data_IF_513371750424
#
_entry.id   IF_513371750424
#
_cell.length_a   1.000
_cell.length_b   1.000
_cell.length_c   1.000
_cell.angle_alpha   90.00
_cell.angle_beta   90.00
_cell.angle_gamma   90.00
#
_symmetry.space_group_name_H-M   'P 1'
#
loop_
_entity.id
_entity.type
_entity.pdbx_description
1 polymer ?
#
# COMPACT_ATOMS: atom_id res chain seq x y z
N UNK A 1 10.45 15.33 -15.88
CA UNK A 1 11.03 14.27 -14.81
C UNK A 1 9.51 14.63 -14.23
N UNK A 2 9.19 12.71 -13.97
CA UNK A 2 8.15 12.74 -12.94
C UNK A 2 8.53 13.31 -11.63
N UNK A 3 7.37 13.70 -10.54
CA UNK A 3 7.44 13.86 -9.51
C UNK A 3 8.11 12.60 -8.17
N UNK A 4 9.38 12.99 -7.58
CA UNK A 4 9.86 12.07 -7.08
C UNK A 4 8.67 11.51 -5.74
N UNK A 5 8.81 10.56 -4.67
CA UNK A 5 8.00 9.88 -4.43
C UNK A 5 7.90 11.21 -2.53
N UNK A 6 6.80 11.58 -2.74
CA UNK A 6 6.32 12.46 -1.33
C UNK A 6 6.86 11.78 -0.06
N UNK A 7 7.41 12.62 0.80
CA UNK A 7 7.81 12.45 2.35
C UNK A 7 6.87 12.57 2.82
N UNK A 8 5.82 12.29 2.54
CA UNK A 8 4.91 12.38 4.00
C UNK A 8 5.25 11.24 5.31
N UNK A 9 4.74 11.51 6.24
CA UNK A 9 5.38 10.54 7.56
C UNK A 9 4.25 9.38 6.96
N UNK A 10 4.60 8.20 7.54
CA UNK A 10 4.06 6.98 7.05
C UNK A 10 2.77 6.65 7.74
N UNK A 11 1.84 6.18 7.05
CA UNK A 11 0.66 6.37 7.24
C UNK A 11 0.18 5.40 8.22
N UNK A 12 -0.60 5.88 9.53
CA UNK A 12 -0.82 5.11 10.56
C UNK A 12 -1.46 4.10 10.07
N UNK A 13 -2.16 3.79 8.91
CA UNK A 13 -3.29 3.28 8.56
C UNK A 13 -2.54 2.83 7.46
N UNK A 14 -1.85 1.38 7.23
CA UNK A 14 -1.52 0.82 6.13
C UNK A 14 -1.67 0.55 4.79
N UNK A 15 -1.88 1.68 4.35
CA UNK A 15 -2.55 2.07 2.85
C UNK A 15 -1.55 2.76 1.70
N UNK A 16 -1.41 2.32 0.69
CA UNK A 16 -0.65 2.94 -0.32
C UNK A 16 -1.22 3.29 -1.80
N UNK A 17 -1.04 4.40 -1.77
CA UNK A 17 -1.85 5.19 -3.19
C UNK A 17 -0.89 4.96 -4.54
N UNK A 18 -0.76 4.75 -5.38
CA UNK A 18 0.05 4.40 -6.08
C UNK A 18 -0.28 5.32 -7.33
N UNK A 19 0.58 5.95 -8.89
CA UNK A 19 0.10 5.56 -10.03
C UNK A 19 -0.60 4.77 -10.48
N UNK A 20 -1.38 4.87 -11.99
CA UNK A 20 -2.37 3.32 -12.17
C UNK A 20 -1.17 2.76 -13.33
N UNK A 21 0.17 3.62 -13.65
CA UNK A 21 1.11 2.93 -14.34
C UNK A 21 2.09 1.94 -13.49
N UNK A 22 1.85 2.28 -12.23
CA UNK A 22 3.13 2.05 -11.42
C UNK A 22 3.00 -0.11 -11.54
N UNK A 23 4.20 -0.76 -11.63
CA UNK A 23 4.12 -2.11 -11.51
C UNK A 23 4.57 -2.78 -9.61
N UNK A 24 4.73 -1.69 -9.02
CA UNK A 24 5.33 -2.37 -7.62
C UNK A 24 5.32 -0.81 -6.75
N UNK A 25 5.62 -1.10 -5.64
CA UNK A 25 5.48 0.24 -4.31
C UNK A 25 5.78 -0.20 -2.65
N UNK A 26 6.52 0.17 -2.25
CA UNK A 26 6.85 0.20 -0.97
C UNK A 26 5.89 0.19 -0.01
N UNK A 27 5.61 -0.76 0.62
CA UNK A 27 4.78 0.00 1.92
C UNK A 27 5.44 0.16 3.12
N UNK A 28 5.66 0.89 3.71
CA UNK A 28 7.21 1.08 5.09
C UNK A 28 6.20 1.59 6.34
N UNK A 29 6.47 1.31 7.59
CA UNK A 29 6.09 1.67 8.85
C UNK A 29 4.91 0.73 9.57
N UNK A 30 5.35 -0.52 9.08
CA UNK A 30 4.80 -1.52 10.07
C UNK A 30 4.91 -2.12 10.86
N UNK A 31 4.21 -2.61 11.88
CA UNK A 31 4.64 -2.89 13.39
C UNK A 31 5.17 -4.35 13.02
N UNK A 32 6.58 -4.67 13.67
CA UNK A 32 7.11 -5.50 13.37
C UNK A 32 6.51 -6.51 14.53
N UNK A 33 6.86 -8.03 14.21
CA UNK A 33 6.46 -9.46 14.62
C UNK A 33 4.46 -9.18 14.23
N UNK A 34 4.13 -8.12 13.64
CA UNK A 34 2.73 -8.22 13.63
C UNK A 34 2.01 -9.05 11.98
N UNK A 35 1.25 -9.81 11.99
CA UNK A 35 -0.20 -10.46 10.98
C UNK A 35 -0.59 -9.63 10.27
N UNK A 36 -0.91 -9.29 9.02
CA UNK A 36 -0.75 -8.42 7.87
C UNK A 36 -1.91 -9.30 6.56
N UNK A 37 -2.84 -8.89 6.18
CA UNK A 37 -3.63 -8.71 5.26
C UNK A 37 -3.35 -8.01 4.21
N UNK A 38 -2.90 -8.07 3.06
CA UNK A 38 -2.81 -7.32 1.64
C UNK A 38 -3.98 -7.40 0.95
N UNK A 39 -4.83 -5.80 0.17
CA UNK A 39 -5.73 -6.42 -0.94
C UNK A 39 -5.04 -4.81 -1.67
N UNK A 40 -5.27 -4.83 -2.90
CA UNK A 40 -4.98 -4.09 -4.03
C UNK A 40 -6.36 -3.37 -4.19
N UNK A 41 -6.74 -2.23 -4.56
CA UNK A 41 -8.52 -2.26 -5.26
C UNK A 41 -7.61 -0.32 -6.74
N UNK A 42 -8.30 -1.01 -7.38
CA UNK A 42 -7.73 0.68 -8.13
C UNK A 42 -9.19 1.13 -8.33
N UNK A 43 -8.90 2.78 -8.46
CA UNK A 43 -9.84 4.08 -8.32
C UNK A 43 -9.93 4.93 -9.34
N UNK A 44 -11.20 5.84 -9.57
CA UNK A 44 -10.92 6.30 -10.37
C UNK A 44 -11.63 7.48 -10.28
N UNK A 45 -11.83 8.70 -10.74
CA UNK A 45 -13.00 9.97 -10.65
C UNK A 45 -14.87 9.41 -10.36
N UNK A 46 -14.86 7.93 -10.61
CA UNK A 46 -16.23 7.82 -10.61
C UNK A 46 -16.21 6.49 -8.99
N UNK A 47 -15.10 6.27 -8.78
CA UNK A 47 -15.41 5.42 -7.66
C UNK A 47 -13.89 4.44 -7.28
N UNK A 48 -14.19 3.64 -6.59
CA UNK A 48 -13.27 2.49 -6.51
C UNK A 48 -13.69 1.10 -6.79
N UNK A 49 -13.27 0.51 -7.74
CA UNK A 49 -13.38 -1.00 -8.02
C UNK A 49 -13.08 -2.13 -6.95
N UNK A 50 -13.83 -3.37 -7.35
CA UNK A 50 -13.66 -4.43 -5.82
C UNK A 50 -12.05 -4.55 -5.95
N UNK A 51 -11.64 -4.98 -4.35
CA UNK A 51 -10.66 -5.66 -4.12
C UNK A 51 -10.21 -6.95 -5.01
N UNK A 52 -8.60 -6.96 -4.89
CA UNK A 52 -7.99 -8.22 -5.20
C UNK A 52 -8.28 -9.39 -4.37
N UNK A 53 -7.90 -10.20 -4.37
CA UNK A 53 -7.59 -11.03 -2.94
C UNK A 53 -6.87 -11.01 -2.18
N UNK A 54 -7.29 -11.15 -0.79
CA UNK A 54 -6.49 -11.23 0.06
C UNK A 54 -4.67 -12.12 0.49
N UNK A 55 -3.74 -11.10 0.19
CA UNK A 55 -2.63 -11.91 0.79
C UNK A 55 -2.06 -11.58 2.07
N UNK A 56 -2.29 -12.98 2.83
CA UNK A 56 -1.56 -12.30 4.31
C UNK A 56 0.37 -12.55 4.44
N UNK A 57 0.23 -11.95 5.20
CA UNK A 57 2.12 -12.00 5.43
C UNK A 57 2.57 -11.03 6.78
N UNK A 58 3.47 -11.97 7.67
CA UNK A 58 3.84 -11.44 8.68
C UNK A 58 5.24 -10.78 8.52
N UNK A 59 5.50 -9.64 9.73
CA UNK A 59 6.42 -8.67 9.69
C UNK A 59 7.62 -9.02 10.37
N UNK A 60 9.20 -9.32 10.51
CA UNK A 60 10.20 -10.01 11.08
C UNK A 60 10.17 -8.69 12.17
N UNK A 61 10.32 -9.34 13.48
CA UNK A 61 10.76 -8.33 14.44
C UNK A 61 11.49 -7.25 14.56
N UNK A 62 12.93 -7.79 13.42
CA UNK A 62 13.61 -6.34 13.31
C UNK A 62 15.29 -6.74 13.41
#
# INVERSE_FOLDING_TARGET
SPPGPSSGPPPEQGELTVPGQASGALLAGLRPWSRYRLRVRVFNGRGAGPPSAEIPFDTPEG
#
